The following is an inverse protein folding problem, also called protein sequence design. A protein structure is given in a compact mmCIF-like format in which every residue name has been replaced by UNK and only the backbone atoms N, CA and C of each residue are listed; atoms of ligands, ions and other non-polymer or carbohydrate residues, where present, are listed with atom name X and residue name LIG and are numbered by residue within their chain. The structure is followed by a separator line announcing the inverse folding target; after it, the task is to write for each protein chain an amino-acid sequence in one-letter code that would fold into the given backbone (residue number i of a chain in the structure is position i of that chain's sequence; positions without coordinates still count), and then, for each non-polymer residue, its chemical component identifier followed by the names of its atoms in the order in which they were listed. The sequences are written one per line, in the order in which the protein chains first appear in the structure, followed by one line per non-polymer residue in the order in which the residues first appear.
data_IF_746626063044
#
_entry.id   IF_746626063044
#
_cell.length_a   1.000
_cell.length_b   1.000
_cell.length_c   1.000
_cell.angle_alpha   90.00
_cell.angle_beta   90.00
_cell.angle_gamma   90.00
#
_symmetry.space_group_name_H-M   'P 1'
#
loop_
_entity.id
_entity.type
_entity.pdbx_description
1 polymer ?
#
# COMPACT_ATOMS: atom_id res chain seq x y z
N UNK A 1 -32.27 -8.66 -54.74
CA UNK A 1 -31.46 -7.15 -53.96
C UNK A 1 -31.36 -7.96 -52.62
N UNK A 2 -29.86 -8.25 -52.25
CA UNK A 2 -29.51 -9.28 -51.47
C UNK A 2 -29.24 -7.94 -50.65
N UNK A 3 -29.18 -7.84 -49.20
CA UNK A 3 -28.93 -6.63 -48.47
C UNK A 3 -27.83 -7.16 -47.33
N UNK A 4 -26.82 -7.11 -47.77
CA UNK A 4 -25.69 -7.50 -47.11
C UNK A 4 -25.55 -6.72 -45.79
N UNK A 5 -25.91 -8.29 -44.74
CA UNK A 5 -25.62 -7.76 -43.21
C UNK A 5 -24.47 -7.07 -42.91
N UNK A 6 -23.95 -5.98 -42.37
CA UNK A 6 -22.38 -5.27 -42.00
C UNK A 6 -22.86 -5.85 -40.42
N UNK A 7 -22.09 -7.18 -40.79
CA UNK A 7 -21.18 -7.86 -38.94
C UNK A 7 -20.31 -6.65 -38.73
N UNK A 8 -20.86 -5.81 -37.83
CA UNK A 8 -20.24 -4.75 -36.82
C UNK A 8 -19.45 -6.04 -35.81
N UNK A 9 -18.61 -6.71 -35.65
CA UNK A 9 -18.13 -7.24 -35.11
C UNK A 9 -17.21 -5.62 -33.67
N UNK A 10 -18.00 -5.52 -33.06
CA UNK A 10 -17.15 -4.86 -31.97
C UNK A 10 -16.29 -5.55 -30.80
N UNK A 11 -14.83 -5.28 -31.89
CA UNK A 11 -13.91 -5.71 -31.43
C UNK A 11 -13.69 -4.77 -29.79
N UNK A 12 -13.93 -5.73 -28.59
CA UNK A 12 -13.69 -4.66 -27.35
C UNK A 12 -12.19 -5.09 -27.07
N UNK A 13 -11.58 -4.44 -27.49
CA UNK A 13 -10.09 -3.78 -27.52
C UNK A 13 -10.09 -4.05 -25.55
N UNK A 14 -9.38 -5.00 -25.15
CA UNK A 14 -9.01 -5.05 -24.07
C UNK A 14 -8.34 -4.08 -23.37
N UNK A 15 -8.04 -3.28 -22.60
CA UNK A 15 -7.45 -2.46 -22.10
C UNK A 15 -6.10 -3.48 -21.04
N UNK A 16 -4.39 -3.15 -22.14
CA UNK A 16 -3.68 -3.94 -21.35
C UNK A 16 -3.93 -3.43 -19.85
N UNK A 17 -3.18 -4.58 -18.67
CA UNK A 17 -2.86 -4.33 -17.35
C UNK A 17 -1.47 -3.21 -17.31
N UNK A 18 -1.93 -2.23 -16.80
CA UNK A 18 -1.70 -0.89 -16.39
C UNK A 18 -1.12 -0.55 -14.82
N UNK A 19 -0.19 0.28 -14.43
CA UNK A 19 -0.09 0.61 -13.06
C UNK A 19 -0.64 2.47 -13.49
N UNK A 20 -1.24 2.96 -12.63
CA UNK A 20 -1.85 4.27 -12.18
C UNK A 20 -1.32 4.84 -10.58
N UNK A 21 -1.71 6.14 -10.47
CA UNK A 21 -1.83 6.80 -9.78
C UNK A 21 -3.14 6.40 -8.69
N UNK A 22 -2.84 6.08 -7.50
CA UNK A 22 -4.07 5.66 -7.00
C UNK A 22 -5.43 6.57 -6.91
N UNK A 23 -5.29 8.33 -7.08
CA UNK A 23 -6.00 8.84 -6.94
C UNK A 23 -6.39 9.00 -8.05
N UNK A 24 -8.07 8.71 -8.25
CA UNK A 24 -8.79 8.60 -9.28
C UNK A 24 -9.10 6.88 -9.74
N UNK A 25 -8.98 6.06 -8.96
CA UNK A 25 -9.87 5.27 -8.20
C UNK A 25 -10.85 5.23 -7.29
N UNK A 26 -12.16 4.60 -7.91
CA UNK A 26 -12.82 5.19 -7.27
C UNK A 26 -13.04 4.38 -5.56
N UNK A 27 -13.66 5.23 -4.22
CA UNK A 27 -13.43 4.60 -3.20
C UNK A 27 -14.08 3.13 -2.99
N UNK A 28 -15.18 2.92 -3.29
CA UNK A 28 -16.18 1.71 -3.50
C UNK A 28 -14.90 0.38 -4.48
N UNK A 29 -14.72 0.60 -5.54
CA UNK A 29 -13.60 -0.43 -6.30
C UNK A 29 -12.33 -0.50 -5.11
N UNK A 30 -11.85 0.56 -4.57
CA UNK A 30 -10.48 0.06 -3.52
C UNK A 30 -11.27 -0.65 -2.50
N UNK A 31 -12.20 -0.30 -1.70
CA UNK A 31 -12.72 -0.81 -0.50
C UNK A 31 -12.91 -2.19 -0.84
N UNK A 32 -13.47 -2.84 -2.16
CA UNK A 32 -14.59 -4.36 -2.34
C UNK A 32 -12.68 -5.13 -2.30
N UNK A 33 -11.76 -4.63 -3.47
CA UNK A 33 -10.18 -4.98 -3.15
C UNK A 33 -10.11 -5.43 -1.77
N UNK A 34 -10.10 -3.93 -0.96
CA UNK A 34 -9.62 -4.84 0.35
C UNK A 34 -9.96 -5.34 1.34
N UNK A 35 -11.26 -5.46 0.92
CA UNK A 35 -12.36 -6.67 1.36
C UNK A 35 -12.05 -7.60 1.03
N UNK A 36 -11.46 -8.15 -0.18
CA UNK A 36 -11.34 -9.33 -1.19
C UNK A 36 -9.76 -9.81 -0.29
N UNK A 37 -9.53 -8.76 0.07
CA UNK A 37 -7.60 -8.99 0.37
C UNK A 37 -7.49 -9.49 1.82
N UNK A 38 -8.02 -8.50 2.75
CA UNK A 38 -7.66 -8.96 3.70
C UNK A 38 -9.22 -8.90 4.98
N UNK A 39 -10.46 -9.05 4.50
CA UNK A 39 -11.66 -9.62 5.14
C UNK A 39 -12.53 -8.27 5.27
N UNK A 40 -13.56 -8.24 5.31
CA UNK A 40 -14.52 -7.10 5.37
C UNK A 40 -14.39 -6.70 7.32
N UNK A 41 -13.37 -7.52 8.08
CA UNK A 41 -13.36 -6.90 9.66
C UNK A 41 -11.93 -6.28 9.55
N UNK A 42 -11.55 -5.88 8.57
CA UNK A 42 -9.87 -5.29 8.16
C UNK A 42 -9.89 -3.75 8.83
N UNK A 43 -11.22 -3.63 9.41
CA UNK A 43 -11.06 -1.53 10.12
C UNK A 43 -10.70 -2.33 11.39
N UNK A 44 -10.62 -3.27 12.45
CA UNK A 44 -10.49 -3.56 13.44
C UNK A 44 -9.07 -3.48 13.87
N UNK A 45 -8.35 -3.93 12.85
CA UNK A 45 -6.58 -4.21 12.33
C UNK A 45 -5.85 -2.91 12.83
N UNK A 46 -4.93 -2.67 13.71
CA UNK A 46 -4.24 -1.24 14.26
C UNK A 46 -3.59 -1.00 13.18
N UNK A 47 -2.99 -1.13 11.84
CA UNK A 47 -2.66 -0.30 10.68
C UNK A 47 -3.91 0.67 10.50
N UNK A 48 -5.20 0.53 10.94
CA UNK A 48 -6.06 1.09 10.69
C UNK A 48 -6.40 2.32 11.72
N UNK A 49 -6.05 2.21 13.02
CA UNK A 49 -5.72 2.97 14.21
C UNK A 49 -4.59 3.99 13.80
N UNK A 50 -3.41 3.32 13.07
CA UNK A 50 -2.20 4.10 13.08
C UNK A 50 -2.44 5.48 11.72
N UNK A 51 -3.36 5.32 10.64
CA UNK A 51 -3.76 6.03 9.66
C UNK A 51 -5.35 6.55 10.07
N UNK A 52 -5.88 6.76 11.49
CA UNK A 52 -7.10 7.41 11.52
C UNK A 52 -6.97 8.73 11.26
N UNK A 53 -8.10 9.33 10.30
CA UNK A 53 -8.35 10.77 10.25
C UNK A 53 -7.25 11.27 8.78
N UNK A 54 -6.00 10.43 8.48
CA UNK A 54 -5.22 10.84 7.83
C UNK A 54 -5.42 10.68 6.07
N UNK A 55 -5.27 11.75 5.20
CA UNK A 55 -5.37 11.35 3.80
C UNK A 55 -3.82 10.74 3.06
N UNK A 56 -4.49 10.01 2.47
CA UNK A 56 -3.35 8.68 1.51
C UNK A 56 -2.26 10.46 1.22
N UNK A 57 -0.95 9.59 1.21
CA UNK A 57 0.21 10.25 0.09
C UNK A 57 0.08 10.01 -1.11
N UNK A 58 -0.33 10.82 -2.10
CA UNK A 58 -0.94 10.65 -3.56
C UNK A 58 0.36 10.06 -4.37
N UNK A 59 1.82 10.50 -3.97
CA UNK A 59 2.77 10.47 -5.22
C UNK A 59 3.63 8.86 -4.64
N UNK A 60 3.21 8.53 -3.67
CA UNK A 60 3.81 7.27 -3.42
C UNK A 60 3.08 6.09 -3.42
N UNK A 61 0.77 6.30 -3.72
CA UNK A 61 0.14 5.04 -3.79
C UNK A 61 -0.32 5.16 -5.25
N UNK A 62 -0.58 4.10 -5.35
CA UNK A 62 -0.61 3.09 -6.56
C UNK A 62 -1.72 2.47 -6.97
N UNK A 63 -1.66 1.81 -7.82
CA UNK A 63 -3.06 0.64 -8.58
C UNK A 63 -2.72 0.07 -9.34
N UNK A 64 -3.00 -1.04 -9.84
CA UNK A 64 -2.91 -2.01 -10.74
C UNK A 64 -4.08 -2.35 -11.34
N UNK A 65 -4.32 -1.91 -12.60
CA UNK A 65 -5.93 -2.14 -13.21
C UNK A 65 -5.14 -3.21 -14.98
N UNK A 66 -6.03 -4.08 -14.95
CA UNK A 66 -6.30 -4.56 -16.05
C UNK A 66 -7.48 -5.10 -16.68
N UNK A 67 -8.11 -4.21 -17.64
CA UNK A 67 -9.29 -4.41 -18.54
C UNK A 67 -9.94 -3.52 -17.77
N UNK A 68 -9.66 -2.61 -16.59
CA UNK A 68 -10.37 -1.55 -15.98
C UNK A 68 -11.05 -2.02 -14.67
N UNK A 69 -10.25 -3.38 -14.36
CA UNK A 69 -10.53 -4.06 -13.17
C UNK A 69 -9.39 -3.73 -12.27
N UNK A 70 -9.82 -3.01 -10.67
CA UNK A 70 -8.72 -3.27 -10.17
C UNK A 70 -7.96 -4.33 -9.54
N UNK A 71 -7.11 -4.47 -9.60
CA UNK A 71 -6.32 -6.19 -9.36
C UNK A 71 -5.72 -5.70 -8.15
N UNK A 72 -5.19 -4.38 -7.81
CA UNK A 72 -3.61 -4.65 -7.01
C UNK A 72 -3.55 -2.81 -6.52
N UNK A 73 -3.25 -2.84 -5.30
CA UNK A 73 -3.21 -1.20 -4.40
C UNK A 73 -2.38 -1.36 -3.81
N UNK A 74 -1.28 -0.27 -3.53
CA UNK A 74 -0.44 0.32 -1.83
C UNK A 74 -0.70 1.67 -2.19
N UNK A 75 -1.03 1.91 -0.66
CA UNK A 75 -1.22 3.03 0.27
C UNK A 75 -0.42 3.37 0.92
N UNK A 76 0.21 4.67 1.04
CA UNK A 76 1.07 5.50 2.08
C UNK A 76 0.38 5.85 2.87
N UNK A 77 0.58 6.66 3.94
CA UNK A 77 0.01 7.45 4.93
C UNK A 77 1.05 8.34 5.78
N UNK A 78 0.77 9.60 6.32
CA UNK A 78 1.75 10.46 7.13
C UNK A 78 1.15 9.54 8.72
N UNK A 79 2.57 9.18 9.41
CA UNK A 79 2.57 8.86 10.91
C UNK A 79 3.29 9.53 11.48
N UNK A 80 3.36 8.73 12.36
CA UNK A 80 4.32 9.65 13.75
C UNK A 80 4.89 8.91 14.69
N UNK A 81 6.21 9.00 15.26
CA UNK A 81 6.43 8.69 16.71
C UNK A 81 7.33 9.53 17.25
N UNK A 82 6.74 10.00 18.68
CA UNK A 82 6.83 11.62 19.06
C UNK A 82 6.90 12.50 18.59
N UNK A 83 7.72 13.05 17.79
CA UNK A 83 8.09 14.35 16.93
C UNK A 83 8.54 14.09 15.65
N UNK A 84 8.82 12.54 15.34
CA UNK A 84 9.52 11.94 14.48
C UNK A 84 8.50 12.03 13.13
N UNK A 85 8.46 12.21 12.21
CA UNK A 85 7.37 12.05 10.45
C UNK A 85 8.24 10.62 10.01
N UNK A 86 6.86 10.05 10.04
CA UNK A 86 7.34 8.54 9.17
C UNK A 86 6.18 8.84 8.38
N UNK A 87 6.18 7.37 7.41
CA UNK A 87 5.41 6.97 6.40
C UNK A 87 4.95 5.48 6.62
N UNK A 88 3.55 5.22 6.95
CA UNK A 88 2.98 3.82 7.12
C UNK A 88 3.11 3.53 5.73
N UNK A 89 3.39 2.32 5.52
CA UNK A 89 3.48 1.66 4.19
C UNK A 89 2.17 0.23 4.32
N UNK A 90 1.39 0.64 3.29
CA UNK A 90 0.41 -0.30 3.16
C UNK A 90 -1.16 0.60 3.88
N UNK A 91 -2.21 -0.24 2.95
CA UNK A 91 -2.26 -1.80 2.82
C UNK A 91 -1.21 -2.00 1.27
N UNK A 92 -1.10 -3.26 1.33
CA UNK A 92 -0.45 -3.48 0.28
C UNK A 92 -1.77 -4.70 0.06
N UNK A 93 -2.37 -4.46 -1.04
CA UNK A 93 -3.18 -5.55 -1.28
C UNK A 93 -3.30 -6.20 -3.00
N UNK A 94 -3.58 -7.49 -3.01
CA UNK A 94 -3.80 -7.90 -4.74
C UNK A 94 -4.59 -9.05 -3.90
N UNK A 95 -5.67 -8.71 -5.18
CA UNK A 95 -6.96 -9.53 -5.71
C UNK A 95 -6.71 -11.04 -5.27
N UNK A 96 -7.28 -11.69 -4.46
CA UNK A 96 -7.50 -12.86 -4.19
C UNK A 96 -7.36 -14.21 -4.96
N UNK A 97 -7.73 -14.04 -6.65
CA UNK A 97 -8.02 -14.78 -7.91
C UNK A 97 -6.55 -14.24 -8.46
N UNK A 98 -5.38 -13.26 -8.20
CA UNK A 98 -4.21 -12.93 -9.16
C UNK A 98 -3.28 -12.64 -7.94
N UNK A 99 -2.99 -13.61 -6.93
CA UNK A 99 -1.85 -13.46 -5.84
C UNK A 99 -0.52 -14.65 -6.50
N UNK A 100 0.15 -14.13 -5.89
CA UNK A 100 1.47 -15.00 -6.74
C UNK A 100 1.87 -14.52 -8.32
N UNK A 101 1.58 -13.79 -8.62
CA UNK A 101 2.13 -12.88 -9.99
C UNK A 101 2.85 -11.76 -10.06
N UNK A 102 3.25 -11.62 -8.92
CA UNK A 102 4.37 -10.51 -8.32
C UNK A 102 3.78 -9.09 -8.40
N UNK A 103 2.64 -8.90 -8.35
CA UNK A 103 1.74 -7.63 -8.48
C UNK A 103 2.09 -6.73 -6.94
N UNK A 104 2.36 -7.21 -5.91
CA UNK A 104 3.00 -6.66 -5.27
C UNK A 104 3.86 -6.12 -5.08
N UNK A 105 4.72 -6.88 -5.48
CA UNK A 105 6.20 -6.75 -5.32
C UNK A 105 6.35 -5.32 -6.56
N UNK A 106 5.61 -5.51 -8.00
CA UNK A 106 5.76 -4.33 -8.58
C UNK A 106 5.13 -3.00 -8.20
N UNK A 107 4.52 -3.04 -7.09
CA UNK A 107 3.76 -1.82 -6.57
C UNK A 107 5.19 -1.35 -5.40
N UNK A 108 5.89 -2.52 -4.58
CA UNK A 108 6.63 -2.19 -4.07
C UNK A 108 7.75 -1.24 -3.83
N UNK A 109 8.24 -1.53 -5.30
CA UNK A 109 8.95 -1.46 -6.36
C UNK A 109 9.11 0.10 -6.85
N UNK A 110 7.53 -0.16 -7.43
CA UNK A 110 7.52 1.32 -7.66
C UNK A 110 7.36 2.78 -7.00
N UNK A 111 6.93 2.29 -5.75
CA UNK A 111 6.76 3.10 -4.62
C UNK A 111 8.10 3.53 -3.74
N UNK A 112 8.87 2.73 -4.04
CA UNK A 112 10.14 3.17 -3.22
C UNK A 112 11.26 3.75 -4.64
N UNK A 113 10.72 3.63 -5.85
CA UNK A 113 11.30 4.52 -6.61
C UNK A 113 10.61 6.06 -6.54
N UNK A 114 9.69 6.21 -6.66
CA UNK A 114 8.89 7.42 -6.54
C UNK A 114 9.47 7.91 -5.08
N UNK A 115 9.80 7.82 -4.50
CA UNK A 115 10.48 8.16 -3.04
C UNK A 115 11.45 9.19 -2.84
N UNK A 116 11.45 10.38 -2.47
CA UNK A 116 12.68 11.52 -2.65
C UNK A 116 13.34 11.02 -1.21
N UNK A 117 15.10 11.87 -1.43
CA UNK A 117 15.23 11.98 0.15
C UNK A 117 14.46 12.78 0.23
N UNK A 118 13.60 13.82 0.33
CA UNK A 118 12.56 14.77 1.33
C UNK A 118 11.49 13.54 1.94
N UNK A 119 11.58 12.74 1.37
CA UNK A 119 10.27 11.86 1.73
C UNK A 119 10.86 11.43 3.79
N UNK A 120 9.86 11.06 4.44
CA UNK A 120 10.38 10.48 5.83
C UNK A 120 10.47 9.14 5.43
N UNK A 121 11.53 8.65 6.90
CA UNK A 121 11.64 6.78 7.08
C UNK A 121 10.20 6.21 6.72
N UNK A 122 9.92 5.09 6.21
CA UNK A 122 9.08 4.27 6.22
C UNK A 122 8.89 3.24 7.34
N UNK A 123 7.40 3.11 7.48
CA UNK A 123 7.29 1.82 8.47
C UNK A 123 5.93 1.35 8.04
N UNK A 124 6.27 -0.27 8.38
CA UNK A 124 4.83 -1.15 8.16
C UNK A 124 5.19 -2.41 8.84
N UNK A 125 3.78 -2.53 9.41
CA UNK A 125 3.47 -4.09 9.39
C UNK A 125 3.45 -5.30 8.68
N UNK A 126 4.49 -6.17 8.37
CA UNK A 126 4.38 -7.17 7.60
C UNK A 126 5.29 -8.34 7.79
N UNK A 127 5.59 -9.26 7.25
CA UNK A 127 6.51 -10.04 7.44
C UNK A 127 8.01 -9.82 7.16
N UNK A 128 9.11 -9.98 8.00
CA UNK A 128 10.23 -9.42 8.04
C UNK A 128 10.50 -10.35 7.11
N UNK A 129 10.67 -11.45 6.35
CA UNK A 129 10.88 -12.70 5.68
C UNK A 129 10.73 -11.88 3.67
N UNK A 130 9.54 -10.91 3.84
CA UNK A 130 9.02 -10.88 2.62
C UNK A 130 9.81 -9.28 2.27
N UNK A 131 9.64 -8.49 3.32
CA UNK A 131 9.95 -7.32 3.26
C UNK A 131 10.95 -6.74 3.26
N UNK A 132 12.30 -7.74 3.90
CA UNK A 132 13.47 -7.67 4.24
C UNK A 132 14.16 -7.19 2.79
N UNK A 133 13.66 -8.16 1.91
CA UNK A 133 13.97 -7.76 0.14
C UNK A 133 14.34 -6.22 -0.19
N UNK A 134 13.36 -5.80 0.32
CA UNK A 134 13.36 -3.71 0.25
C UNK A 134 13.39 -3.15 1.11
N UNK A 135 14.49 -3.19 2.30
CA UNK A 135 15.62 -2.78 3.11
C UNK A 135 14.39 -3.04 4.36
N UNK A 136 13.32 -3.60 4.66
CA UNK A 136 12.80 -3.01 6.06
C UNK A 136 13.37 -4.24 7.19
N UNK A 137 13.65 -3.83 8.67
CA UNK A 137 13.89 -4.64 9.29
C UNK A 137 13.35 -4.03 10.38
N UNK A 138 12.83 -5.23 11.27
CA UNK A 138 12.85 -5.03 12.88
C UNK A 138 13.75 -4.16 14.04
N UNK A 139 14.65 -4.07 13.33
CA UNK A 139 16.00 -3.88 14.73
C UNK A 139 16.07 -2.78 15.23
N UNK A 140 15.48 -1.39 14.35
CA UNK A 140 15.19 0.01 15.30
C UNK A 140 14.09 0.05 16.09
N UNK A 141 12.94 -0.61 16.12
CA UNK A 141 11.72 -0.46 16.04
C UNK A 141 11.43 -1.28 17.71
N UNK A 142 11.94 -1.93 18.38
CA UNK A 142 11.61 -2.58 19.54
C UNK A 142 11.40 -1.78 20.81
N UNK A 143 11.52 -0.32 21.27
CA UNK A 143 10.96 0.89 21.93
C UNK A 143 9.64 0.97 21.67
N UNK A 144 8.94 1.22 20.35
CA UNK A 144 8.14 1.27 20.16
C UNK A 144 6.56 0.96 20.33
N UNK A 145 5.64 1.64 20.46
CA UNK A 145 4.20 0.92 21.00
C UNK A 145 3.82 1.49 19.80
N UNK A 146 2.58 0.55 19.70
CA UNK A 146 1.14 0.90 18.92
C UNK A 146 -0.02 1.12 19.50
N UNK A 147 -1.12 1.88 19.00
CA UNK A 147 -2.92 2.33 19.65
C UNK A 147 -3.54 0.65 19.98
N UNK A 148 -2.80 -0.92 19.36
CA UNK A 148 -3.34 -1.97 19.02
C UNK A 148 -2.56 -3.10 19.14
N UNK A 149 -3.29 -4.14 18.93
CA UNK A 149 -2.52 -5.79 19.21
C UNK A 149 -1.58 -5.44 18.05
N UNK A 150 0.01 -5.78 17.77
CA UNK A 150 1.07 -6.05 16.76
C UNK A 150 2.25 -7.18 17.48
N UNK A 151 2.54 -7.90 16.49
CA UNK A 151 3.79 -8.46 16.84
C UNK A 151 5.28 -7.73 16.72
N UNK A 152 5.81 -7.62 17.67
CA UNK A 152 7.16 -6.40 17.34
C UNK A 152 7.88 -7.36 16.35
N UNK A 153 7.86 -7.79 15.72
CA UNK A 153 9.01 -8.96 14.96
C UNK A 153 8.78 -8.33 13.34
N UNK A 154 7.01 -7.90 13.11
CA UNK A 154 6.72 -7.92 12.25
C UNK A 154 6.39 -5.93 12.27
N UNK A 155 6.62 -5.07 12.77
CA UNK A 155 6.88 -3.99 13.18
C UNK A 155 8.34 -3.36 12.79
N UNK A 156 7.93 -2.96 11.05
CA UNK A 156 9.59 -2.72 9.97
C UNK A 156 9.64 -1.32 9.78
N UNK A 157 10.93 -0.79 10.32
CA UNK A 157 11.27 0.39 9.21
C UNK A 157 12.52 0.57 8.72
N UNK A 158 11.90 1.27 7.42
CA UNK A 158 13.51 1.66 6.73
C UNK A 158 13.90 2.86 6.49
N UNK A 159 14.95 3.28 7.12
CA UNK A 159 15.65 4.40 6.86
C UNK A 159 16.66 4.35 6.51
N UNK A 160 16.69 4.52 4.92
CA UNK A 160 17.97 4.81 3.91
C UNK A 160 18.58 6.01 4.54
N UNK A 161 18.12 7.11 4.55
CA UNK A 161 18.35 8.89 4.95
C UNK A 161 19.23 9.06 6.25
N UNK A 162 19.35 7.72 7.39
CA UNK A 162 19.64 7.49 8.40
C UNK A 162 19.58 8.59 9.53
N UNK A 163 17.81 9.29 9.12
CA UNK A 163 17.33 10.36 10.35
C UNK A 163 17.19 9.65 11.49
N UNK A 164 17.83 10.39 12.51
CA UNK A 164 17.67 10.16 13.76
C UNK A 164 16.38 10.27 13.89
N UNK A 165 15.97 8.97 14.89
CA UNK A 165 14.34 8.40 15.40
C UNK A 165 14.68 8.62 16.66
N UNK A 166 13.54 8.35 17.65
CA UNK A 166 13.02 8.46 19.26
C UNK A 166 13.40 6.46 19.36
N UNK A 167 14.00 6.33 20.19
CA UNK A 167 14.06 4.85 20.62
C UNK A 167 13.09 4.05 21.43
N UNK A 168 12.47 5.25 21.65
CA UNK A 168 10.71 5.05 22.51
C UNK A 168 9.87 5.95 22.27
N UNK A 169 8.45 5.20 21.97
CA UNK A 169 7.75 6.19 21.88
C UNK A 169 6.27 5.75 21.12
N UNK A 170 5.53 6.44 21.13
CA UNK A 170 3.53 5.62 20.51
C UNK A 170 4.09 5.93 19.15
N UNK A 171 3.68 5.19 18.39
CA UNK A 171 3.84 5.27 17.25
C UNK A 171 2.01 5.40 16.84
N UNK A 172 1.56 6.76 15.61
CA UNK A 172 0.27 6.73 15.90
C UNK A 172 0.05 7.94 14.54
N UNK A 173 -0.87 8.51 13.80
CA UNK A 173 -1.34 9.17 13.07
C UNK A 173 -0.30 10.56 12.90
N UNK A 174 0.13 11.07 12.05
CA UNK A 174 0.56 12.73 12.19
C UNK A 174 -0.50 13.54 12.01
N UNK A 175 -0.68 14.03 13.05
CA UNK A 175 -1.27 15.26 13.57
C UNK A 175 -1.16 16.80 13.75
#
# INVERSE_FOLDING_TARGET
MTGDAVNVSLIFSKSPMHITPLLGISADALNALLDDAFGTDRHARTAYLLRKGMAVIEHLSFAILDDGELLASIQCWPVRVGKADLILVGPVAVASNRQNEGLGTQLMQLMLRAATPQDAPMVMIGDPEYYGRFGFSSDDTSGWTLPGPWEPRRLLLRNNNKVVLPTHGLLGPAD
#
